data_IF_495110770359
#
_entry.id   IF_495110770359
#
_cell.length_a   1.000
_cell.length_b   1.000
_cell.length_c   1.000
_cell.angle_alpha   90.00
_cell.angle_beta   90.00
_cell.angle_gamma   90.00
#
_symmetry.space_group_name_H-M   'P 1'
#
loop_
_entity.id
_entity.type
_entity.pdbx_description
1 polymer ?
#
# COMPACT_ATOMS: atom_id res chain seq x y z
N UNK A 1 2.35 -26.76 -15.99
CA UNK A 1 1.29 -26.41 -14.87
C UNK A 1 1.78 -25.13 -15.20
N UNK A 2 1.80 -23.97 -14.97
CA UNK A 2 2.42 -22.60 -14.30
C UNK A 2 3.02 -22.71 -13.14
N UNK A 3 4.47 -22.34 -13.22
CA UNK A 3 5.19 -22.20 -12.56
C UNK A 3 4.48 -21.34 -11.20
N UNK A 4 4.76 -21.66 -9.93
CA UNK A 4 4.25 -20.90 -8.95
C UNK A 4 5.18 -19.55 -8.73
N UNK A 5 4.83 -18.34 -8.41
CA UNK A 5 5.23 -16.97 -7.88
C UNK A 5 6.55 -17.40 -7.12
N UNK A 6 7.64 -17.11 -7.46
CA UNK A 6 8.63 -16.80 -6.39
C UNK A 6 8.68 -15.87 -5.37
N UNK A 7 9.09 -15.93 -4.04
CA UNK A 7 8.93 -15.06 -3.06
C UNK A 7 10.35 -13.53 -3.76
N UNK A 8 10.91 -13.52 -4.18
CA UNK A 8 11.51 -12.75 -5.14
C UNK A 8 11.23 -12.09 -5.98
N UNK A 9 10.12 -12.30 -6.51
CA UNK A 9 9.04 -11.85 -7.90
C UNK A 9 8.07 -10.66 -6.67
N UNK A 10 7.65 -11.94 -5.90
CA UNK A 10 6.66 -11.25 -4.85
C UNK A 10 7.40 -9.76 -4.39
N UNK A 11 8.59 -10.08 -3.93
CA UNK A 11 9.42 -8.93 -3.22
C UNK A 11 9.53 -7.81 -4.20
N UNK A 12 9.32 -7.58 -5.52
CA UNK A 12 9.83 -7.12 -6.65
C UNK A 12 8.16 -6.36 -6.75
N UNK A 13 7.45 -7.01 -6.76
CA UNK A 13 5.75 -6.51 -6.75
C UNK A 13 5.66 -5.64 -5.76
N UNK A 14 5.39 -6.18 -4.64
CA UNK A 14 5.80 -4.85 -3.28
C UNK A 14 6.68 -3.88 -3.46
N UNK A 15 7.54 -3.77 -3.87
CA UNK A 15 8.60 -2.64 -3.98
C UNK A 15 7.82 -1.86 -4.80
N UNK A 16 7.30 -1.96 -6.38
CA UNK A 16 6.94 -1.51 -7.13
C UNK A 16 5.21 -0.50 -7.10
N UNK A 17 4.51 -1.26 -5.64
CA UNK A 17 3.66 -0.97 -5.24
C UNK A 17 3.90 0.18 -4.45
N UNK A 18 4.54 0.09 -3.10
CA UNK A 18 5.30 0.65 -2.28
C UNK A 18 6.09 2.14 -2.96
N UNK A 19 6.96 1.64 -4.18
CA UNK A 19 7.17 2.96 -4.76
C UNK A 19 6.13 3.85 -5.34
N UNK A 20 4.94 3.21 -6.21
CA UNK A 20 4.00 4.19 -6.18
C UNK A 20 3.46 5.01 -5.24
N UNK A 21 2.97 4.42 -4.18
CA UNK A 21 2.31 4.76 -3.60
C UNK A 21 3.18 6.22 -2.60
N UNK A 22 4.76 5.38 -2.81
CA UNK A 22 5.71 6.78 -2.20
C UNK A 22 5.65 8.34 -3.00
N UNK A 23 5.36 8.19 -4.33
CA UNK A 23 5.15 9.13 -5.25
C UNK A 23 4.07 10.15 -4.72
N UNK A 24 2.82 9.40 -3.80
CA UNK A 24 1.70 10.14 -3.41
C UNK A 24 1.72 10.52 -1.97
N UNK A 25 2.58 9.68 -1.61
CA UNK A 25 2.73 10.25 0.40
C UNK A 25 3.90 11.48 0.75
N UNK A 26 2.58 12.34 0.82
CA UNK A 26 3.82 13.39 1.39
C UNK A 26 3.41 14.16 2.58
N UNK A 27 4.38 13.77 3.81
CA UNK A 27 3.87 13.79 5.22
C UNK A 27 4.63 15.78 5.01
N UNK A 28 3.60 16.18 5.80
CA UNK A 28 4.19 17.60 6.06
C UNK A 28 5.24 17.67 7.33
N UNK A 29 6.42 18.16 7.56
CA UNK A 29 7.48 18.53 8.30
C UNK A 29 7.09 18.46 9.69
N UNK A 30 5.91 19.55 9.85
CA UNK A 30 5.29 19.89 11.17
C UNK A 30 4.80 18.50 11.69
N UNK A 31 4.26 17.56 10.92
CA UNK A 31 3.50 15.95 11.23
C UNK A 31 4.93 15.43 11.95
N UNK A 32 5.80 15.46 10.52
CA UNK A 32 6.98 14.07 11.44
C UNK A 32 8.38 14.95 12.78
N UNK A 33 7.71 16.25 13.07
CA UNK A 33 8.60 16.63 14.69
C UNK A 33 7.72 16.33 16.00
N UNK A 34 6.44 16.27 15.72
CA UNK A 34 5.28 16.39 16.75
C UNK A 34 4.97 14.68 17.27
N UNK A 35 5.27 13.67 16.58
CA UNK A 35 4.89 12.09 16.42
C UNK A 35 5.59 11.24 16.84
N UNK A 36 6.29 11.04 17.38
CA UNK A 36 6.92 9.56 17.67
C UNK A 36 5.76 8.61 17.71
N UNK A 37 6.16 7.43 17.10
CA UNK A 37 5.33 6.14 16.96
C UNK A 37 4.14 5.65 16.47
N UNK A 38 3.99 6.75 15.05
CA UNK A 38 2.31 6.45 14.08
C UNK A 38 2.86 5.42 13.58
N UNK A 39 2.00 4.66 13.67
CA UNK A 39 1.86 3.60 12.59
C UNK A 39 0.48 3.16 12.27
N UNK A 40 -0.06 3.40 11.09
CA UNK A 40 -1.17 3.57 9.80
C UNK A 40 -1.00 1.68 9.20
N UNK A 41 -2.03 1.05 9.42
CA UNK A 41 -1.50 -0.33 8.36
C UNK A 41 -3.53 -0.41 7.66
N UNK A 42 -3.12 -0.03 6.14
CA UNK A 42 -4.62 -0.18 5.47
C UNK A 42 -3.93 -1.26 4.45
N UNK A 43 -5.45 -2.03 4.77
CA UNK A 43 -5.55 -3.09 3.74
C UNK A 43 -6.19 -3.25 2.59
N UNK A 44 -5.61 -3.19 1.54
CA UNK A 44 -6.19 -2.74 0.08
C UNK A 44 -5.93 -4.21 -0.84
N UNK A 45 -6.85 -4.27 -1.94
CA UNK A 45 -7.56 -5.43 -2.62
C UNK A 45 -7.13 -4.96 -4.12
N UNK A 46 -6.45 -5.76 -4.73
CA UNK A 46 -5.95 -5.15 -6.02
C UNK A 46 -6.71 -6.34 -7.26
N UNK A 47 -6.93 -5.73 -8.11
CA UNK A 47 -7.76 -6.26 -8.92
C UNK A 47 -6.44 -6.51 -10.45
N UNK A 48 -7.23 -7.38 -11.12
CA UNK A 48 -5.70 -8.05 -12.04
C UNK A 48 -4.98 -6.47 -13.00
N UNK A 49 -5.77 -5.68 -13.07
CA UNK A 49 -5.50 -4.49 -13.63
C UNK A 49 -4.88 -3.59 -13.37
N UNK A 50 -4.50 -3.86 -11.66
CA UNK A 50 -4.20 -2.84 -10.87
C UNK A 50 -4.72 -1.84 -9.84
N UNK A 51 -6.25 -2.15 -10.47
CA UNK A 51 -7.26 -0.97 -9.81
C UNK A 51 -7.77 -1.85 -8.39
N UNK A 52 -8.22 -0.32 -7.48
CA UNK A 52 -8.20 -0.78 -6.27
C UNK A 52 -9.59 -1.47 -6.01
N UNK A 53 -9.95 -2.63 -5.14
CA UNK A 53 -11.19 -3.11 -5.42
C UNK A 53 -11.74 -1.95 -4.10
N UNK A 54 -11.16 -2.38 -3.04
CA UNK A 54 -11.45 -1.87 -1.57
C UNK A 54 -10.09 -1.87 -0.73
N UNK A 55 -10.33 -0.58 -0.17
CA UNK A 55 -9.32 -0.45 0.84
C UNK A 55 -9.58 -0.05 2.43
N UNK A 56 -9.22 -0.48 3.44
CA UNK A 56 -10.18 -0.09 5.08
C UNK A 56 -8.89 -0.10 5.84
N UNK A 57 -9.18 0.40 6.89
CA UNK A 57 -7.64 0.29 7.94
C UNK A 57 -7.90 -0.40 8.86
N UNK A 58 -6.67 -1.34 8.73
CA UNK A 58 -6.96 -2.47 9.65
C UNK A 58 -6.08 -1.89 11.03
N UNK A 59 -5.18 -0.75 10.91
CA UNK A 59 -4.51 0.05 12.17
C UNK A 59 -4.54 1.09 11.77
N UNK A 60 -5.42 2.01 12.87
CA UNK A 60 -5.08 3.44 12.94
C UNK A 60 -4.08 3.59 13.80
N UNK A 61 -2.97 5.04 13.53
CA UNK A 61 -2.22 5.46 13.79
C UNK A 61 -2.61 6.35 15.36
N UNK A 62 -3.95 6.47 15.66
CA UNK A 62 -4.46 7.70 16.80
C UNK A 62 -4.43 9.46 16.23
N UNK A 63 -3.74 9.31 15.19
CA UNK A 63 -3.48 10.75 14.31
C UNK A 63 -4.75 11.37 13.23
N UNK A 64 -5.64 11.15 13.20
CA UNK A 64 -6.69 11.24 12.14
C UNK A 64 -6.18 12.07 10.52
N UNK A 65 -4.98 13.02 11.13
CA UNK A 65 -4.74 13.78 9.83
C UNK A 65 -3.46 12.55 8.91
N UNK A 66 -2.59 12.68 9.53
CA UNK A 66 -1.85 11.26 9.00
C UNK A 66 -2.50 9.77 8.86
N UNK A 67 -3.75 9.50 9.53
CA UNK A 67 -4.51 8.59 8.79
C UNK A 67 -5.16 8.55 7.49
N UNK A 68 -5.53 9.69 7.30
CA UNK A 68 -6.28 10.55 6.51
C UNK A 68 -5.03 10.62 4.95
N UNK A 69 -4.00 11.19 5.36
CA UNK A 69 -2.64 11.02 4.73
C UNK A 69 -2.63 9.61 4.01
N UNK A 70 -2.33 8.56 4.37
CA UNK A 70 -2.09 7.02 4.12
C UNK A 70 -3.31 7.09 3.21
N UNK A 71 -3.96 6.53 3.55
CA UNK A 71 -5.56 6.73 2.99
C UNK A 71 -5.51 6.79 1.58
N UNK A 72 -5.07 8.72 1.55
CA UNK A 72 -5.18 9.47 0.30
C UNK A 72 -4.14 8.97 -0.54
N UNK A 73 -3.04 8.73 0.21
CA UNK A 73 -1.76 8.34 -0.65
C UNK A 73 -1.97 6.93 -1.48
N UNK A 74 -2.52 6.21 -1.07
CA UNK A 74 -2.72 4.86 -1.89
C UNK A 74 -4.20 4.85 -2.72
N UNK A 75 -5.09 5.81 -2.73
CA UNK A 75 -5.98 6.16 -3.64
C UNK A 75 -5.44 7.04 -4.55
N UNK A 76 -4.66 8.08 -4.38
CA UNK A 76 -4.17 8.40 -5.52
C UNK A 76 -3.15 7.44 -6.59
N UNK A 77 -2.13 6.64 -5.84
CA UNK A 77 -1.41 5.50 -6.25
C UNK A 77 -2.54 4.57 -7.80
N UNK A 78 -3.75 4.98 -7.22
CA UNK A 78 -4.42 3.76 -8.35
C UNK A 78 -4.28 4.57 -9.80
N UNK A 79 -4.10 3.49 -10.83
CA UNK A 79 -4.19 2.48 -10.55
C UNK A 79 -2.71 1.89 -10.43
N UNK A 80 -2.54 0.70 -9.12
CA UNK A 80 -1.22 0.11 -9.35
C UNK A 80 -1.04 -0.64 -9.96
N UNK A 81 0.75 -1.05 -9.77
CA UNK A 81 0.65 -2.40 -10.90
C UNK A 81 0.30 -3.19 -10.84
N UNK A 82 -0.43 -3.79 -12.43
CA UNK A 82 -0.64 -5.35 -12.45
C UNK A 82 -0.35 -6.07 -11.98
N UNK A 83 -1.60 -7.44 -11.01
CA UNK A 83 -0.92 -8.46 -10.50
C UNK A 83 -0.08 -9.52 -11.27
N UNK A 84 1.48 -9.75 -11.07
CA UNK A 84 1.82 -11.00 -11.77
C UNK A 84 1.27 -11.77 -12.38
N UNK A 85 1.50 -12.15 -13.96
CA UNK A 85 0.61 -12.82 -14.45
C UNK A 85 0.40 -14.41 -13.69
N UNK A 86 1.77 -14.63 -13.01
CA UNK A 86 2.28 -16.05 -11.98
C UNK A 86 0.81 -16.23 -11.53
N UNK A 87 0.30 -15.26 -10.70
CA UNK A 87 -0.80 -15.47 -9.76
C UNK A 87 -2.04 -15.89 -10.39
N UNK A 88 -2.96 -17.07 -9.89
CA UNK A 88 -3.65 -17.27 -10.54
C UNK A 88 -5.14 -16.62 -10.02
N UNK A 89 -4.64 -15.73 -8.94
CA UNK A 89 -6.00 -15.33 -8.25
C UNK A 89 -6.52 -13.79 -9.13
N UNK A 90 -7.92 -13.76 -9.30
CA UNK A 90 -8.29 -12.44 -9.65
C UNK A 90 -7.83 -11.37 -9.23
N UNK A 91 -8.14 -11.45 -7.67
CA UNK A 91 -7.43 -10.28 -6.67
C UNK A 91 -6.01 -10.73 -6.05
N UNK A 92 -5.47 -9.43 -5.31
CA UNK A 92 -4.35 -9.91 -4.59
C UNK A 92 -5.10 -8.95 -3.29
N UNK A 93 -5.11 -9.10 -2.06
CA UNK A 93 -5.13 -8.50 -0.70
C UNK A 93 -3.71 -8.28 0.37
N UNK A 94 -3.47 -7.21 0.16
CA UNK A 94 -2.20 -6.89 1.16
C UNK A 94 -2.15 -5.84 2.06
N UNK A 95 -1.72 -5.73 3.19
CA UNK A 95 -1.53 -4.51 4.15
C UNK A 95 -0.34 -3.95 4.06
N UNK A 96 -0.52 -2.67 3.96
CA UNK A 96 0.27 -1.51 3.31
C UNK A 96 0.67 -0.72 4.42
N UNK A 97 1.85 -0.61 5.55
CA UNK A 97 2.15 -0.41 6.66
C UNK A 97 3.19 1.17 6.10
N UNK A 98 2.63 2.43 6.50
CA UNK A 98 2.45 3.33 7.04
C UNK A 98 3.57 3.92 8.60
N UNK A 99 4.75 4.23 8.19
CA UNK A 99 5.60 4.62 9.54
C UNK A 99 6.52 5.95 9.08
N UNK A 100 6.60 6.61 9.85
CA UNK A 100 7.17 8.19 9.62
C UNK A 100 9.03 6.96 9.72
N UNK A 101 9.71 7.70 8.65
CA UNK A 101 10.76 7.15 8.32
C UNK A 101 11.92 8.07 9.15
#
# INVERSE_FOLDING_TARGET
>A
APRPLSESKLDQYYGRIWAKIKEAWTIPENVLKETVDLETVIVVIIERDGRIQEAWFEKKSGDELYDQMALRAIKKAEPLPPLPRELSDKTLEIGIRFFPD
#
